data_IF_161415691953
#
_entry.id   IF_161415691953
#
_cell.length_a   1.000
_cell.length_b   1.000
_cell.length_c   1.000
_cell.angle_alpha   90.00
_cell.angle_beta   90.00
_cell.angle_gamma   90.00
#
_symmetry.space_group_name_H-M   'P 1'
#
loop_
_entity.id
_entity.type
_entity.pdbx_description
1 polymer ?
#
# COMPACT_ATOMS: atom_id res chain seq x y z
N UNK A 1 72.31 10.38 31.30
CA UNK A 1 71.03 10.62 31.67
C UNK A 1 69.77 10.29 30.70
N UNK A 2 69.89 9.63 29.29
CA UNK A 2 69.33 9.26 28.68
C UNK A 2 68.39 8.20 28.13
N UNK A 3 69.09 7.24 29.15
CA UNK A 3 67.74 5.86 29.08
C UNK A 3 66.87 6.05 30.24
N UNK A 4 66.76 6.95 30.71
CA UNK A 4 65.24 7.70 31.92
C UNK A 4 64.83 8.30 30.53
N UNK A 5 64.62 9.11 30.00
CA UNK A 5 64.09 9.68 28.71
C UNK A 5 63.50 9.04 27.72
N UNK A 6 64.52 7.97 27.37
CA UNK A 6 63.73 7.20 26.78
C UNK A 6 62.83 6.24 26.62
N UNK A 7 62.67 5.40 28.01
CA UNK A 7 61.76 4.51 28.70
C UNK A 7 60.87 5.61 29.35
N UNK A 8 60.59 6.61 29.44
CA UNK A 8 59.70 7.97 29.44
C UNK A 8 58.80 7.77 28.16
N UNK A 9 59.48 8.11 27.48
CA UNK A 9 58.69 8.74 25.80
C UNK A 9 58.63 7.17 25.46
N UNK A 10 58.50 5.70 25.54
CA UNK A 10 58.24 4.37 25.87
C UNK A 10 56.96 4.13 26.58
N UNK A 11 57.39 4.57 27.75
CA UNK A 11 56.18 4.40 28.14
C UNK A 11 54.82 5.71 28.06
N UNK A 12 54.85 6.70 27.65
CA UNK A 12 54.21 7.65 27.08
C UNK A 12 53.39 7.03 25.71
N UNK A 13 54.11 6.58 24.66
CA UNK A 13 53.80 5.78 23.55
C UNK A 13 53.32 4.93 23.87
N UNK A 14 52.97 3.85 25.03
CA UNK A 14 52.15 2.77 24.66
C UNK A 14 50.89 3.44 26.06
N UNK A 15 51.07 4.39 25.94
CA UNK A 15 50.15 5.15 27.27
C UNK A 15 49.30 5.88 25.64
N UNK A 16 49.31 6.24 25.01
CA UNK A 16 48.40 6.77 23.86
C UNK A 16 48.16 5.81 22.85
N UNK A 17 48.56 4.26 22.70
CA UNK A 17 47.91 3.52 22.66
C UNK A 17 47.04 2.34 22.82
N UNK A 18 46.73 3.06 24.43
CA UNK A 18 45.84 2.44 25.13
C UNK A 18 44.74 3.54 25.56
N UNK A 19 44.44 4.37 25.44
CA UNK A 19 43.38 4.96 24.64
C UNK A 19 42.56 4.83 23.87
N UNK A 20 42.00 3.54 23.56
CA UNK A 20 40.78 3.05 22.93
C UNK A 20 39.96 3.80 22.92
N UNK A 21 40.20 4.72 21.35
CA UNK A 21 38.84 5.84 21.30
C UNK A 21 37.57 5.62 21.35
N UNK A 22 36.72 6.37 21.66
CA UNK A 22 35.77 6.19 22.60
C UNK A 22 34.77 6.23 20.75
N UNK A 23 35.50 6.21 20.21
CA UNK A 23 34.52 5.72 18.40
C UNK A 23 34.79 3.90 18.10
N UNK A 24 35.67 3.32 19.04
CA UNK A 24 35.62 1.85 18.64
C UNK A 24 34.82 1.08 19.80
N UNK A 25 34.04 1.60 20.51
CA UNK A 25 33.38 0.96 21.66
C UNK A 25 32.03 1.34 20.87
N UNK A 26 32.07 2.34 20.51
CA UNK A 26 30.62 2.24 19.37
C UNK A 26 30.73 1.40 18.59
N UNK A 27 31.61 0.30 17.87
CA UNK A 27 31.70 -0.15 16.91
C UNK A 27 31.35 -1.70 17.28
N UNK A 28 31.42 -1.95 18.65
CA UNK A 28 30.66 -3.07 19.47
C UNK A 28 29.83 -3.03 19.56
N UNK A 29 29.32 -2.18 19.74
CA UNK A 29 27.82 -1.69 20.34
C UNK A 29 27.22 -1.95 18.62
N UNK A 30 26.70 -3.55 18.65
CA UNK A 30 25.35 -3.84 17.65
C UNK A 30 24.59 -3.38 17.32
N UNK A 31 24.71 -2.82 15.75
CA UNK A 31 23.60 -2.41 15.09
C UNK A 31 22.49 -2.55 15.32
N UNK A 32 22.31 -4.05 15.59
CA UNK A 32 20.70 -4.49 16.50
C UNK A 32 20.38 -4.27 17.55
N UNK A 33 21.21 -3.50 18.50
CA UNK A 33 20.93 -3.10 19.32
C UNK A 33 20.74 -1.43 19.50
N UNK A 34 21.47 -0.74 18.77
CA UNK A 34 21.00 0.77 17.90
C UNK A 34 19.52 0.24 17.91
N UNK A 35 19.13 -0.57 16.57
CA UNK A 35 18.03 -0.60 15.81
C UNK A 35 17.35 -0.99 17.05
N UNK A 36 17.07 -1.39 18.05
CA UNK A 36 15.93 -2.41 18.45
C UNK A 36 15.65 -0.73 20.26
N UNK A 37 16.76 0.02 20.18
CA UNK A 37 16.11 1.42 21.07
C UNK A 37 15.95 2.59 20.24
N UNK A 38 15.52 2.50 18.93
CA UNK A 38 15.00 3.43 18.21
C UNK A 38 13.46 3.01 17.66
N UNK A 39 13.36 1.77 17.74
CA UNK A 39 11.95 1.02 17.36
C UNK A 39 10.84 1.26 18.23
N UNK A 40 9.81 2.57 18.63
CA UNK A 40 8.90 3.06 19.02
C UNK A 40 8.22 2.10 18.94
N UNK A 41 7.83 0.83 19.86
CA UNK A 41 6.90 -0.45 19.76
C UNK A 41 5.71 -0.06 20.14
N UNK A 42 5.51 1.12 20.18
CA UNK A 42 3.66 2.03 20.93
C UNK A 42 3.31 2.10 19.98
N UNK A 43 4.36 2.73 18.75
CA UNK A 43 3.49 3.71 17.55
C UNK A 43 2.93 2.92 16.80
N UNK A 44 4.10 1.62 16.26
CA UNK A 44 3.60 0.48 15.60
C UNK A 44 2.19 0.21 15.62
N UNK A 45 2.09 -0.26 17.04
CA UNK A 45 0.48 -0.79 17.31
C UNK A 45 -0.31 0.19 17.72
N UNK A 46 -0.10 0.91 17.87
CA UNK A 46 -1.33 2.35 17.82
C UNK A 46 -1.66 2.30 15.65
N UNK A 47 -0.55 2.25 15.07
CA UNK A 47 -0.76 2.20 13.72
C UNK A 47 -1.52 0.62 13.37
N UNK A 48 -1.19 -0.21 13.71
CA UNK A 48 -1.96 -1.48 13.23
C UNK A 48 -3.12 -1.11 14.54
N UNK A 49 -3.76 -0.61 15.21
CA UNK A 49 -5.34 -1.18 15.87
C UNK A 49 -5.97 0.05 15.15
N UNK A 50 -5.01 1.52 14.64
CA UNK A 50 -5.65 2.32 13.49
C UNK A 50 -5.85 1.85 12.34
N UNK A 51 -5.13 0.85 11.38
CA UNK A 51 -5.43 0.03 10.02
C UNK A 51 -6.72 -0.87 10.57
N UNK A 52 -6.82 -1.89 11.47
CA UNK A 52 -8.03 -2.63 11.82
C UNK A 52 -9.21 -1.73 11.93
N UNK A 53 -8.92 -0.77 12.40
CA UNK A 53 -10.48 0.13 12.41
C UNK A 53 -10.20 0.63 11.35
N UNK A 54 -9.83 1.17 10.34
CA UNK A 54 -10.30 1.38 9.07
C UNK A 54 -10.54 0.45 8.26
N UNK A 55 -10.33 -0.74 8.39
CA UNK A 55 -10.73 -1.98 7.53
C UNK A 55 -12.19 -2.17 8.03
N UNK A 56 -12.76 -2.23 9.56
CA UNK A 56 -13.96 -2.99 10.11
C UNK A 56 -15.04 -1.62 9.58
N UNK A 57 -14.42 -0.64 10.38
CA UNK A 57 -15.56 0.22 10.82
C UNK A 57 -16.52 1.02 9.77
N UNK A 58 -15.31 0.88 8.62
CA UNK A 58 -15.84 2.00 7.25
C UNK A 58 -16.70 0.81 6.46
N UNK A 59 -16.04 -0.40 6.36
CA UNK A 59 -16.53 -1.45 5.73
C UNK A 59 -18.04 -1.66 6.34
N UNK A 60 -18.41 -1.95 7.49
CA UNK A 60 -19.64 -2.13 8.32
C UNK A 60 -20.16 -1.30 8.29
N UNK A 61 -19.97 0.27 8.41
CA UNK A 61 -20.84 1.38 8.44
C UNK A 61 -21.60 1.49 6.62
N UNK A 62 -20.99 1.32 5.52
CA UNK A 62 -21.24 1.12 4.37
C UNK A 62 -22.06 0.15 3.85
N UNK A 63 -21.74 -1.26 4.40
CA UNK A 63 -22.70 -2.29 4.69
C UNK A 63 -24.49 -1.94 5.35
N UNK A 64 -24.23 -1.32 6.60
CA UNK A 64 -25.05 -1.08 7.20
C UNK A 64 -25.85 -0.01 6.50
N UNK A 65 -25.16 0.70 5.88
CA UNK A 65 -26.60 1.61 5.05
C UNK A 65 -26.90 0.97 3.43
N UNK A 66 -25.94 0.48 2.95
CA UNK A 66 -26.52 -0.80 1.97
C UNK A 66 -27.84 -1.39 2.09
N UNK A 67 -27.82 -2.45 3.71
CA UNK A 67 -28.52 -3.03 4.15
C UNK A 67 -29.78 -2.49 4.76
N UNK A 68 -29.57 -1.39 5.47
CA UNK A 68 -30.64 -1.00 5.98
C UNK A 68 -31.26 0.47 6.03
N UNK A 69 -30.74 1.40 4.82
CA UNK A 69 -31.01 2.47 3.97
C UNK A 69 -30.77 2.86 2.81
N UNK A 70 -30.91 1.46 2.37
CA UNK A 70 -30.89 1.34 0.41
C UNK A 70 -31.32 2.20 -0.15
N UNK A 71 -32.61 3.23 0.49
CA UNK A 71 -33.49 3.57 -0.73
C UNK A 71 -32.92 5.34 -0.04
N UNK A 72 -32.14 5.85 1.06
CA UNK A 72 -31.33 6.74 1.14
C UNK A 72 -30.33 6.88 -0.03
N UNK A 73 -29.22 5.52 0.01
CA UNK A 73 -28.60 5.45 -1.03
C UNK A 73 -28.91 6.06 -2.45
N UNK A 74 -29.75 4.86 -2.79
CA UNK A 74 -30.09 4.82 -4.12
C UNK A 74 -30.69 6.52 -4.61
N UNK A 75 -31.42 7.30 -3.46
CA UNK A 75 -31.92 8.55 -3.62
C UNK A 75 -30.74 9.26 -4.44
N UNK A 76 -29.50 9.53 -3.54
CA UNK A 76 -28.01 9.97 -3.52
C UNK A 76 -27.59 9.68 -4.56
N UNK A 77 -27.74 8.51 -4.77
CA UNK A 77 -26.61 8.46 -6.18
C UNK A 77 -27.05 8.03 -7.60
N UNK A 78 -28.01 8.63 -7.24
CA UNK A 78 -28.95 7.63 -8.90
C UNK A 78 -29.19 8.94 -10.12
N UNK A 79 -27.98 9.50 -9.82
CA UNK A 79 -27.55 10.83 -10.47
C UNK A 79 -26.03 10.23 -10.82
N UNK A 80 -25.54 9.38 -10.76
CA UNK A 80 -24.24 8.94 -11.37
C UNK A 80 -24.41 7.85 -12.22
N UNK A 81 -23.39 7.81 -12.88
CA UNK A 81 -23.34 6.93 -14.35
C UNK A 81 -22.54 5.40 -13.49
N UNK A 82 -22.65 4.23 -14.02
CA UNK A 82 -22.40 3.52 -13.88
C UNK A 82 -21.10 3.47 -14.31
N UNK A 83 -20.36 4.36 -15.48
CA UNK A 83 -18.90 4.52 -15.45
C UNK A 83 -18.15 4.79 -14.40
N UNK A 84 -18.96 6.25 -14.18
CA UNK A 84 -18.26 7.18 -13.30
C UNK A 84 -18.18 6.38 -11.75
N UNK A 85 -19.10 5.49 -11.36
CA UNK A 85 -18.77 4.67 -10.27
C UNK A 85 -17.84 3.64 -10.61
N UNK A 86 -17.46 2.83 -11.59
CA UNK A 86 -16.48 2.02 -11.89
C UNK A 86 -15.05 3.16 -11.73
N UNK A 87 -15.15 3.87 -12.49
CA UNK A 87 -14.04 4.89 -12.54
C UNK A 87 -13.66 5.17 -11.19
N UNK A 88 -14.66 5.63 -10.12
CA UNK A 88 -14.66 6.16 -8.95
C UNK A 88 -14.14 5.15 -7.81
N UNK A 89 -14.25 3.86 -8.05
CA UNK A 89 -14.31 2.36 -7.29
C UNK A 89 -12.68 2.32 -7.73
N UNK A 90 -12.34 1.97 -8.86
CA UNK A 90 -11.30 1.67 -9.89
C UNK A 90 -9.59 2.93 -8.87
N UNK A 91 -9.96 4.40 -9.09
CA UNK A 91 -9.16 5.49 -8.63
C UNK A 91 -8.70 4.92 -7.52
N UNK A 92 -10.19 4.70 -6.42
CA UNK A 92 -9.71 4.68 -4.92
C UNK A 92 -9.18 3.31 -4.58
N UNK A 93 -9.31 2.23 -5.18
CA UNK A 93 -8.75 1.06 -5.04
C UNK A 93 -7.13 0.98 -5.42
N UNK A 94 -6.53 1.92 -6.86
CA UNK A 94 -5.44 2.02 -6.87
C UNK A 94 -4.54 2.83 -6.45
N UNK A 95 -5.29 4.28 -5.57
CA UNK A 95 -4.94 4.59 -5.07
C UNK A 95 -4.60 4.31 -3.64
N UNK A 96 -5.07 3.63 -3.13
CA UNK A 96 -4.93 2.71 -1.89
C UNK A 96 -3.80 1.78 -2.14
N UNK A 97 -3.39 1.07 -3.39
CA UNK A 97 -2.86 0.21 -3.38
C UNK A 97 -1.33 0.91 -3.79
N UNK A 98 -1.63 2.25 -4.54
CA UNK A 98 0.00 3.21 -4.79
C UNK A 98 0.20 3.57 -3.68
N UNK A 99 -0.74 3.59 -1.90
CA UNK A 99 -0.04 4.72 -1.30
C UNK A 99 0.92 3.25 -0.45
N UNK A 100 -0.22 2.14 -0.22
CA UNK A 100 0.42 1.26 0.35
C UNK A 100 1.90 0.67 -0.23
N UNK A 101 1.93 1.25 -1.46
CA UNK A 101 3.36 0.42 -1.78
C UNK A 101 4.48 1.54 -1.67
N UNK A 102 3.95 2.76 -1.19
CA UNK A 102 4.96 4.12 -1.46
C UNK A 102 5.29 3.94 0.51
N UNK A 103 4.36 3.57 1.07
CA UNK A 103 4.26 3.67 2.39
C UNK A 103 5.05 2.05 3.05
N UNK A 104 5.49 1.25 1.91
CA UNK A 104 6.31 0.34 1.99
C UNK A 104 7.82 0.87 1.70
N UNK A 105 7.82 1.38 0.50
CA UNK A 105 8.94 1.90 -0.07
C UNK A 105 9.64 2.97 0.55
N UNK A 106 9.24 4.14 0.74
CA UNK A 106 9.37 5.16 1.80
C UNK A 106 9.07 5.29 2.97
N UNK A 107 9.79 4.07 3.87
CA UNK A 107 8.85 3.79 5.24
C UNK A 107 9.67 4.83 6.35
N UNK A 108 10.23 5.57 6.26
CA UNK A 108 10.69 6.74 6.77
C UNK A 108 9.77 7.84 6.66
N UNK A 109 8.64 8.09 5.88
CA UNK A 109 7.75 9.49 5.80
C UNK A 109 6.52 8.75 6.37
N UNK A 110 5.75 10.00 7.18
CA UNK A 110 4.53 9.41 7.79
C UNK A 110 3.55 9.68 6.89
N UNK A 111 3.87 10.81 5.75
CA UNK A 111 2.65 11.23 4.77
C UNK A 111 1.95 9.69 4.08
N UNK A 112 2.68 8.71 3.62
CA UNK A 112 2.31 7.96 2.99
C UNK A 112 1.67 7.01 3.41
N UNK A 113 2.17 6.67 5.07
CA UNK A 113 1.25 5.73 5.96
C UNK A 113 -0.36 6.57 5.73
N UNK A 114 -0.50 7.58 6.60
CA UNK A 114 -1.61 8.44 6.81
C UNK A 114 -2.62 8.70 5.13
N UNK A 115 -1.86 8.94 3.97
CA UNK A 115 -2.47 8.43 2.80
C UNK A 115 -3.05 7.01 2.61
N UNK A 116 -2.49 6.38 3.14
CA UNK A 116 -2.95 4.72 3.01
C UNK A 116 -3.79 4.45 4.07
N UNK A 117 -3.86 4.84 5.18
CA UNK A 117 -5.08 4.94 6.00
C UNK A 117 -6.22 5.42 5.32
N UNK A 118 -6.33 6.43 5.21
CA UNK A 118 -6.83 7.46 4.11
C UNK A 118 -8.16 7.01 3.40
N UNK A 119 -7.15 6.29 2.06
CA UNK A 119 -7.89 5.59 1.08
C UNK A 119 -8.09 4.13 0.88
N UNK A 120 -7.27 3.32 2.61
CA UNK A 120 -8.18 2.07 2.82
C UNK A 120 -9.48 2.57 3.57
N UNK A 121 -9.60 3.71 4.37
CA UNK A 121 -10.90 4.10 4.75
C UNK A 121 -12.24 4.01 3.83
N UNK A 122 -11.53 4.98 2.53
CA UNK A 122 -12.61 5.07 1.78
C UNK A 122 -12.72 4.00 1.17
N UNK A 123 -12.12 3.23 0.77
CA UNK A 123 -12.43 1.85 -0.12
C UNK A 123 -13.13 0.84 0.73
N UNK A 124 -13.16 0.34 1.82
CA UNK A 124 -13.27 -0.30 2.80
C UNK A 124 -14.91 0.35 2.84
N UNK A 125 -14.95 1.86 3.05
CA UNK A 125 -16.22 2.03 2.68
C UNK A 125 -17.72 2.06 1.29
N UNK A 126 -16.92 1.99 0.61
CA UNK A 126 -17.13 2.00 -0.95
C UNK A 126 -17.50 0.31 -0.98
N UNK A 127 -16.71 -0.39 -0.37
CA UNK A 127 -16.54 -1.80 -0.63
C UNK A 127 -18.16 -2.51 0.51
N UNK A 128 -18.55 -1.83 1.31
CA UNK A 128 -19.20 -2.19 1.94
C UNK A 128 -20.73 -1.22 1.61
N UNK A 129 -20.58 -0.52 0.73
CA UNK A 129 -21.66 -0.24 -0.12
C UNK A 129 -22.57 -0.96 -0.99
N UNK A 130 -21.15 -1.40 -1.82
CA UNK A 130 -21.98 -2.24 -2.98
C UNK A 130 -21.46 -3.74 -2.44
N UNK A 131 -21.38 -3.88 -1.36
CA UNK A 131 -21.29 -5.51 -0.70
C UNK A 131 -20.18 -6.62 -1.48
N UNK A 132 -19.30 -5.86 -1.36
CA UNK A 132 -18.23 -6.26 -2.66
C UNK A 132 -18.01 -7.92 -2.45
N UNK A 133 -18.05 -8.34 -3.49
CA UNK A 133 -18.22 -9.60 -3.57
C UNK A 133 -17.59 -10.06 -5.27
N UNK A 134 -16.72 -11.14 -5.53
CA UNK A 134 -16.58 -11.45 -6.32
C UNK A 134 -17.61 -12.32 -7.41
N UNK A 135 -18.75 -12.70 -6.92
CA UNK A 135 -19.66 -13.26 -7.65
C UNK A 135 -20.71 -12.14 -7.52
N UNK A 136 -20.68 -10.64 -7.55
CA UNK A 136 -21.37 -9.84 -7.26
C UNK A 136 -23.19 -9.66 -7.90
N UNK A 137 -23.04 -9.86 -9.23
CA UNK A 137 -24.15 -9.86 -10.19
C UNK A 137 -25.73 -10.44 -9.23
N UNK A 138 -25.65 -11.24 -8.99
CA UNK A 138 -27.18 -11.85 -8.19
C UNK A 138 -26.74 -11.47 -6.74
N UNK A 139 -26.07 -11.20 -6.21
CA UNK A 139 -26.12 -10.90 -4.77
C UNK A 139 -26.20 -9.21 -4.21
N UNK A 140 -26.02 -8.16 -5.53
CA UNK A 140 -26.45 -6.95 -4.62
C UNK A 140 -27.22 -6.58 -5.67
N UNK A 141 -28.41 -7.11 -6.29
CA UNK A 141 -29.62 -7.48 -6.63
C UNK A 141 -30.35 -7.40 -5.66
N UNK A 142 -30.18 -8.86 -4.41
CA UNK A 142 -31.08 -9.07 -3.36
C UNK A 142 -31.61 -7.44 -3.01
N UNK A 143 -30.80 -6.79 -2.50
CA UNK A 143 -30.53 -5.72 -1.87
C UNK A 143 -31.13 -4.17 -2.30
N UNK A 144 -30.33 -3.90 -3.65
CA UNK A 144 -30.94 -3.30 -4.09
C UNK A 144 -31.70 -3.00 -5.45
N UNK A 145 -32.43 -4.16 -6.05
CA UNK A 145 -33.37 -4.24 -6.55
C UNK A 145 -32.72 -3.68 -7.71
N UNK A 146 -33.65 -3.12 -8.89
CA UNK A 146 -33.44 -2.43 -10.04
C UNK A 146 -32.06 -1.46 -9.93
N UNK A 147 -31.93 -0.82 -9.15
CA UNK A 147 -30.77 0.10 -9.13
C UNK A 147 -29.34 -0.80 -8.59
N UNK A 148 -29.34 -2.40 -8.82
CA UNK A 148 -28.25 -2.49 -8.48
C UNK A 148 -26.98 -2.39 -9.48
N UNK A 149 -27.06 -1.51 -10.47
CA UNK A 149 -26.26 -1.79 -11.38
C UNK A 149 -24.89 -0.60 -10.78
N UNK A 150 -25.23 0.38 -10.08
CA UNK A 150 -24.32 1.25 -9.98
C UNK A 150 -23.47 0.45 -8.55
N UNK A 151 -24.17 -0.83 -7.71
CA UNK A 151 -23.04 -1.36 -7.06
C UNK A 151 -22.40 -2.54 -7.61
N UNK A 152 -22.74 -2.77 -8.99
CA UNK A 152 -22.58 -3.47 -9.55
C UNK A 152 -21.24 -2.84 -10.17
N UNK A 153 -21.44 -1.97 -11.06
CA UNK A 153 -20.35 -0.94 -11.27
C UNK A 153 -18.70 -0.75 -10.14
N UNK A 154 -19.36 -0.74 -9.09
CA UNK A 154 -18.48 -0.47 -8.11
C UNK A 154 -17.52 -1.35 -7.68
N UNK A 155 -18.39 -2.99 -7.61
CA UNK A 155 -17.86 -3.57 -7.65
C UNK A 155 -16.37 -4.36 -8.92
N UNK A 156 -16.93 -3.65 -9.94
CA UNK A 156 -16.13 -4.44 -11.75
C UNK A 156 -14.99 -3.33 -11.29
N UNK A 157 -15.21 -1.79 -10.56
CA UNK A 157 -13.99 -1.31 -10.16
C UNK A 157 -12.87 -1.68 -9.43
N UNK A 158 -13.33 -1.75 -8.07
CA UNK A 158 -12.69 -2.58 -6.99
C UNK A 158 -11.70 -4.03 -7.86
N UNK A 159 -12.84 -4.59 -8.12
CA UNK A 159 -12.36 -5.94 -9.09
C UNK A 159 -11.33 -6.06 -9.90
N UNK A 160 -11.38 -4.91 -10.89
CA UNK A 160 -10.80 -4.82 -12.14
C UNK A 160 -9.44 -3.95 -11.94
N UNK A 161 -9.35 -2.98 -10.34
CA UNK A 161 -7.87 -2.84 -9.95
C UNK A 161 -7.16 -4.00 -9.02
N UNK A 162 -7.97 -4.52 -8.44
CA UNK A 162 -7.05 -5.81 -7.83
C UNK A 162 -6.38 -7.08 -8.74
N UNK A 163 -7.21 -6.88 -10.02
CA UNK A 163 -6.95 -8.04 -11.11
C UNK A 163 -5.52 -7.35 -11.42
N UNK A 164 -5.63 -5.85 -11.97
CA UNK A 164 -4.40 -5.13 -12.08
C UNK A 164 -3.26 -5.51 -11.24
N UNK A 165 -3.44 -4.96 -10.16
CA UNK A 165 -2.73 -5.15 -8.74
C UNK A 165 -1.66 -6.29 -9.07
N UNK A 166 -2.69 -7.67 -9.35
CA UNK A 166 -2.34 -9.07 -9.42
C UNK A 166 -1.60 -9.60 -10.53
N UNK A 167 -1.74 -8.54 -11.92
CA UNK A 167 -0.94 -9.30 -13.08
C UNK A 167 0.38 -8.11 -12.68
N UNK A 168 0.20 -7.32 -12.04
CA UNK A 168 1.86 -6.18 -12.24
C UNK A 168 2.46 -6.72 -11.33
N UNK A 169 2.44 -7.56 -9.92
CA UNK A 169 2.72 -7.98 -8.94
C UNK A 169 3.41 -9.66 -9.28
N UNK A 170 3.05 -10.41 -10.14
CA UNK A 170 2.91 -11.29 -10.85
C UNK A 170 4.42 -10.95 -12.22
N UNK A 171 4.27 -10.04 -12.93
CA UNK A 171 4.88 -9.17 -13.87
C UNK A 171 6.18 -9.30 -13.05
N UNK A 172 6.07 -8.16 -12.48
CA UNK A 172 7.30 -7.61 -11.21
C UNK A 172 8.10 -8.50 -10.57
N UNK A 173 7.31 -9.81 -9.95
CA UNK A 173 8.15 -10.55 -9.39
C UNK A 173 8.73 -11.68 -10.50
N UNK A 174 7.82 -11.74 -11.81
CA UNK A 174 9.01 -13.03 -12.79
C UNK A 174 10.30 -11.83 -13.07
N UNK A 175 9.80 -10.74 -13.18
CA UNK A 175 10.97 -9.87 -14.04
C UNK A 175 12.18 -9.76 -12.77
N UNK A 176 12.29 -9.62 -11.80
CA UNK A 176 12.81 -9.98 -10.83
C UNK A 176 14.22 -11.46 -10.88
N UNK A 177 13.11 -12.07 -10.82
CA UNK A 177 13.74 -13.97 -10.77
C UNK A 177 14.54 -14.00 -11.95
N UNK A 178 13.63 -13.93 -13.36
CA UNK A 178 14.25 -14.04 -14.62
C UNK A 178 15.34 -13.57 -15.44
N UNK A 179 15.11 -12.05 -15.38
CA UNK A 179 15.91 -11.12 -15.83
C UNK A 179 17.29 -10.95 -15.19
N UNK A 180 18.34 -11.28 -15.67
CA UNK A 180 19.82 -10.64 -15.31
C UNK A 180 19.80 -9.45 -15.21
N UNK A 181 20.64 -9.09 -14.09
CA UNK A 181 20.61 -7.62 -13.83
C UNK A 181 21.32 -6.77 -14.72
N UNK A 182 22.40 -7.03 -16.09
CA UNK A 182 22.85 -6.86 -17.13
C UNK A 182 22.21 -5.96 -18.30
N UNK A 183 20.95 -6.95 -18.14
CA UNK A 183 19.78 -7.09 -19.21
C UNK A 183 18.75 -5.60 -19.41
N UNK A 184 18.88 -5.13 -20.22
CA UNK A 184 18.02 -3.80 -20.68
C UNK A 184 16.80 -3.72 -20.02
N UNK A 185 15.67 -4.90 -19.92
CA UNK A 185 14.72 -5.22 -19.36
C UNK A 185 15.01 -4.56 -17.80
N UNK A 186 16.24 -4.89 -17.14
CA UNK A 186 16.33 -4.64 -16.03
C UNK A 186 16.06 -3.11 -15.76
N UNK A 187 15.45 -2.29 -16.53
CA UNK A 187 15.23 -1.18 -15.87
C UNK A 187 13.43 -0.87 -15.98
N UNK A 188 12.97 -1.80 -15.91
CA UNK A 188 11.72 -1.65 -15.93
C UNK A 188 11.77 -2.45 -13.83
N UNK A 189 12.59 -2.75 -13.30
CA UNK A 189 12.56 -3.14 -11.75
C UNK A 189 12.94 -1.41 -11.26
N UNK A 190 13.57 -0.79 -11.81
CA UNK A 190 13.95 0.61 -10.97
C UNK A 190 12.46 1.34 -10.52
N UNK A 191 12.89 1.82 -9.32
CA UNK A 191 11.08 2.42 -8.85
C UNK A 191 10.28 3.46 -9.89
N UNK A 192 10.93 4.31 -10.22
CA UNK A 192 9.83 4.88 -11.60
C UNK A 192 9.66 4.62 -12.89
N UNK A 193 10.32 3.69 -13.38
CA UNK A 193 10.01 2.53 -14.40
C UNK A 193 8.76 1.59 -13.98
N UNK A 194 9.01 0.87 -12.73
CA UNK A 194 8.09 -0.12 -12.20
C UNK A 194 6.41 0.75 -11.92
N UNK A 195 7.01 1.72 -11.62
CA UNK A 195 5.51 2.16 -11.11
C UNK A 195 4.73 2.74 -12.70
N UNK A 196 5.21 3.49 -12.91
CA UNK A 196 4.36 3.24 -15.03
C UNK A 196 4.27 2.07 -15.50
N UNK A 197 5.00 1.00 -15.33
CA UNK A 197 4.86 -0.44 -15.63
C UNK A 197 2.94 -0.89 -14.82
N UNK A 198 2.81 -0.39 -13.58
CA UNK A 198 1.75 -0.65 -12.91
C UNK A 198 0.65 0.24 -13.13
N UNK A 199 1.09 1.38 -13.68
CA UNK A 199 -0.27 2.60 -14.07
C UNK A 199 -0.42 1.66 -15.60
N UNK A 200 0.64 1.38 -16.65
CA UNK A 200 -0.03 1.09 -17.70
C UNK A 200 -1.13 -0.05 -17.50
N UNK A 201 -0.68 -1.25 -16.72
CA UNK A 201 -1.84 -2.59 -16.48
C UNK A 201 -2.74 -2.28 -15.97
N UNK A 202 -2.75 -0.97 -14.67
CA UNK A 202 -4.29 -0.84 -14.17
C UNK A 202 -5.02 0.15 -15.20
N UNK A 203 -4.36 0.78 -15.92
CA UNK A 203 -5.27 2.05 -17.58
C UNK A 203 -5.86 0.79 -17.94
N UNK A 204 -4.87 -0.58 -18.65
CA UNK A 204 -5.34 -1.56 -19.45
C UNK A 204 -6.68 -2.20 -18.81
N UNK A 205 -6.54 -2.24 -17.52
CA UNK A 205 -7.67 -3.35 -16.99
C UNK A 205 -8.83 -2.56 -16.52
N UNK A 206 -9.33 -1.15 -16.48
CA UNK A 206 -10.48 -0.33 -16.68
C UNK A 206 -10.66 -0.03 -17.74
N UNK A 207 -9.92 0.05 -18.26
CA UNK A 207 -10.33 -0.03 -20.25
C UNK A 207 -10.77 -1.40 -20.91
N UNK A 208 -10.52 -2.22 -20.41
CA UNK A 208 -11.03 -3.98 -20.75
C UNK A 208 -12.55 -3.50 -19.95
N UNK A 209 -12.53 -3.45 -18.59
CA UNK A 209 -13.83 -3.13 -18.08
C UNK A 209 -15.18 -1.97 -18.57
N UNK A 210 -14.14 -0.77 -19.23
CA UNK A 210 -15.16 0.11 -19.95
C UNK A 210 -15.72 -0.11 -20.94
N UNK A 211 -14.45 -0.22 -21.71
CA UNK A 211 -15.51 -0.64 -22.87
C UNK A 211 -15.31 -2.26 -23.75
N UNK A 212 -15.22 -3.36 -22.68
CA UNK A 212 -14.95 -4.96 -23.21
C UNK A 212 -16.88 -5.50 -22.89
N UNK A 213 -17.59 -4.49 -22.73
CA UNK A 213 -18.82 -4.86 -22.69
C UNK A 213 -19.51 -5.65 -20.94
N UNK A 214 -18.52 -5.32 -19.99
CA UNK A 214 -18.60 -5.94 -18.90
C UNK A 214 -19.91 -4.80 -18.10
N UNK A 215 -20.08 -3.60 -18.25
CA UNK A 215 -21.28 -2.59 -18.02
C UNK A 215 -22.73 -2.39 -18.59
N UNK A 216 -22.58 -3.26 -19.85
CA UNK A 216 -23.81 -3.21 -20.54
C UNK A 216 -24.47 -4.80 -20.69
N UNK A 217 -23.32 -5.53 -19.63
CA UNK A 217 -24.08 -6.92 -19.18
C UNK A 217 -25.22 -6.96 -17.82
N UNK A 218 -24.88 -5.43 -16.96
CA UNK A 218 -25.27 -5.32 -15.97
C UNK A 218 -26.98 -5.42 -15.68
#
# INVERSE_FOLDING_TARGET
>A
MDQRKANANAANANADETLESPGELESELSIADISKRHSNPKRWVLYFAILLVAVVVPYWAGRTLAVQHTAWVVKNFSGLSAQGVVFIAWVTTVATATALAMALIESSRWLWRFLFVVFLTIEQFISGLCLLRLSFWYSTYVVYGSASGLANAANLGIISAGFGVAVYAILFVGLLVMVPKKSRLNVLTCSWASLIMFYAIEVLAILVVIFGGFITAM
#
